data_IF_304691261944
#
_entry.id   IF_304691261944
#
_cell.length_a   1.000
_cell.length_b   1.000
_cell.length_c   1.000
_cell.angle_alpha   90.00
_cell.angle_beta   90.00
_cell.angle_gamma   90.00
#
_symmetry.space_group_name_H-M   'P 1'
#
loop_
_entity.id
_entity.type
_entity.pdbx_description
1 polymer ?
#
# COMPACT_ATOMS: atom_id res chain seq x y z
N UNK A 1 -0.45 10.32 -1.74
CA UNK A 1 -1.03 10.01 -0.97
C UNK A 1 -0.16 8.51 -0.55
N UNK A 2 0.81 8.52 0.79
CA UNK A 2 1.67 8.02 1.33
C UNK A 2 0.88 7.30 2.24
N UNK A 3 0.02 6.66 2.01
CA UNK A 3 -0.70 6.12 3.31
C UNK A 3 -0.41 4.88 3.88
N UNK A 4 0.52 4.21 2.85
CA UNK A 4 1.24 2.56 2.75
C UNK A 4 2.70 3.18 2.85
N UNK A 5 3.27 2.40 4.64
CA UNK A 5 4.26 2.28 4.77
C UNK A 5 4.87 1.23 3.80
N UNK A 6 5.95 1.62 3.00
CA UNK A 6 7.23 1.23 1.82
C UNK A 6 8.06 0.94 2.80
N UNK A 7 8.98 -0.08 2.54
CA UNK A 7 10.40 -0.19 2.85
C UNK A 7 11.51 0.98 2.03
N UNK A 8 12.34 0.99 2.58
CA UNK A 8 13.21 1.98 1.98
C UNK A 8 14.04 1.20 1.07
N UNK A 9 14.52 2.09 -0.41
CA UNK A 9 15.33 1.77 -1.19
C UNK A 9 16.65 0.90 -0.66
N UNK A 10 17.21 1.27 0.43
CA UNK A 10 18.01 0.35 1.24
C UNK A 10 18.32 -0.79 2.01
N UNK A 11 16.51 -1.14 2.19
CA UNK A 11 16.40 -2.08 2.74
C UNK A 11 15.66 -3.15 2.21
N UNK A 12 15.99 -3.11 0.33
CA UNK A 12 15.40 -3.99 -0.48
C UNK A 12 16.34 -4.80 -0.98
N UNK A 13 15.96 -5.63 -1.65
CA UNK A 13 16.83 -6.52 -2.74
C UNK A 13 16.39 -5.86 -3.59
N UNK A 14 17.57 -6.33 -5.13
CA UNK A 14 17.65 -5.91 -6.59
C UNK A 14 16.34 -6.07 -7.08
N UNK A 15 15.69 -7.31 -7.01
CA UNK A 15 14.29 -8.04 -7.17
C UNK A 15 13.07 -7.14 -6.98
N UNK A 16 13.55 -6.59 -5.68
CA UNK A 16 12.17 -6.07 -5.06
C UNK A 16 12.06 -4.48 -5.69
N UNK A 17 13.33 -3.77 -5.55
CA UNK A 17 13.59 -2.30 -6.33
C UNK A 17 13.33 -2.08 -7.95
N UNK A 18 13.57 -3.48 -8.54
CA UNK A 18 12.81 -3.55 -9.39
C UNK A 18 11.56 -4.14 -10.08
N UNK A 19 10.88 -3.91 -9.22
CA UNK A 19 9.38 -4.83 -8.97
C UNK A 19 9.23 -6.09 -9.40
N UNK A 20 10.11 -7.03 -9.55
CA UNK A 20 9.58 -8.09 -9.80
C UNK A 20 9.67 -9.18 -8.34
N UNK A 21 9.37 -8.53 -7.38
CA UNK A 21 9.31 -9.55 -6.34
C UNK A 21 8.37 -8.43 -4.98
N UNK A 22 7.57 -8.82 -4.55
CA UNK A 22 6.47 -8.12 -3.56
C UNK A 22 7.68 -7.18 -2.49
N UNK A 23 7.43 -6.03 -2.38
CA UNK A 23 8.03 -4.88 -1.91
C UNK A 23 8.24 -5.29 -0.24
N UNK A 24 7.24 -6.24 0.21
CA UNK A 24 6.98 -6.61 1.35
C UNK A 24 7.00 -8.06 1.86
N UNK A 25 7.45 -9.05 1.24
CA UNK A 25 7.54 -10.29 0.94
C UNK A 25 8.77 -10.99 -0.09
N UNK A 26 8.48 -12.03 -0.20
CA UNK A 26 9.49 -12.96 -1.08
C UNK A 26 9.07 -13.14 -2.95
N UNK A 27 7.53 -13.09 -2.38
CA UNK A 27 7.04 -13.36 -3.47
C UNK A 27 7.35 -13.16 -4.87
N UNK A 28 7.44 -14.01 -6.12
CA UNK A 28 7.77 -13.16 -7.08
C UNK A 28 6.58 -12.68 -8.10
N UNK A 29 6.62 -11.47 -9.09
CA UNK A 29 5.10 -10.59 -9.03
C UNK A 29 4.99 -10.93 -10.22
N UNK A 30 3.83 -11.48 -11.06
CA UNK A 30 3.85 -11.79 -12.59
C UNK A 30 2.75 -10.22 -13.06
N UNK A 31 2.52 -9.96 -14.22
CA UNK A 31 2.04 -8.56 -14.69
C UNK A 31 0.69 -8.41 -14.05
N UNK A 32 0.14 -9.39 -13.82
CA UNK A 32 -1.36 -9.90 -13.44
C UNK A 32 -1.87 -9.74 -12.26
N UNK A 33 -0.77 -9.79 -11.02
CA UNK A 33 -0.45 -10.02 -9.56
C UNK A 33 -0.40 -8.85 -8.89
N UNK A 34 0.22 -7.97 -9.92
CA UNK A 34 1.57 -6.92 -9.07
C UNK A 34 0.66 -6.02 -9.09
N UNK A 35 0.65 -5.34 -7.83
CA UNK A 35 0.17 -3.83 -7.47
C UNK A 35 1.05 -3.35 -7.47
N UNK A 36 0.86 -1.83 -8.22
CA UNK A 36 1.23 -1.02 -8.16
C UNK A 36 0.89 0.40 -7.02
N UNK A 37 1.82 0.38 -6.48
CA UNK A 37 1.82 1.12 -5.10
C UNK A 37 2.04 2.77 -5.28
N UNK A 38 2.14 3.23 -6.72
CA UNK A 38 2.44 4.18 -7.53
C UNK A 38 4.22 4.87 -6.95
N UNK A 39 4.10 6.24 -7.54
CA UNK A 39 5.39 6.88 -7.53
C UNK A 39 5.88 7.09 -6.50
N UNK A 40 6.87 6.82 -5.93
CA UNK A 40 7.79 7.05 -4.90
C UNK A 40 9.38 7.99 -5.18
N UNK A 41 9.51 9.00 -4.12
CA UNK A 41 10.92 9.15 -4.46
C UNK A 41 11.37 9.28 -3.18
N UNK A 42 13.26 9.15 -3.53
CA UNK A 42 13.82 8.23 -2.88
C UNK A 42 14.95 9.41 -3.33
N UNK A 43 16.15 9.10 -2.23
CA UNK A 43 17.54 9.85 -2.74
C UNK A 43 18.10 10.02 -3.97
N UNK A 44 17.92 8.19 -4.20
CA UNK A 44 18.27 8.37 -5.57
C UNK A 44 17.89 8.54 -7.00
N UNK A 45 16.70 9.24 -6.81
CA UNK A 45 15.63 8.92 -7.59
C UNK A 45 14.25 8.95 -6.94
N UNK A 46 13.70 8.46 -8.34
CA UNK A 46 11.99 8.04 -8.57
C UNK A 46 11.90 6.58 -8.63
N UNK A 47 11.26 5.63 -7.88
CA UNK A 47 10.83 4.21 -8.03
C UNK A 47 9.42 4.19 -7.59
N UNK A 48 8.88 3.07 -8.45
CA UNK A 48 7.28 2.38 -8.34
C UNK A 48 7.27 0.85 -7.41
N UNK A 49 7.09 1.26 -6.32
CA UNK A 49 7.29 -0.07 -5.61
C UNK A 49 5.56 -0.99 -6.31
N UNK A 50 6.32 -2.64 -6.17
CA UNK A 50 5.08 -3.45 -6.82
C UNK A 50 4.86 -3.81 -5.56
N UNK A 51 3.76 -4.65 -5.04
CA UNK A 51 3.23 -5.28 -3.97
C UNK A 51 2.28 -7.04 -4.68
N UNK A 52 2.27 -8.00 -4.12
CA UNK A 52 1.22 -8.94 -4.35
C UNK A 52 -0.03 -8.36 -3.43
N UNK A 53 -1.07 -8.95 -4.34
CA UNK A 53 -2.16 -8.54 -3.74
C UNK A 53 -2.62 -9.26 -2.58
N UNK A 54 -2.19 -10.26 -1.63
CA UNK A 54 -1.97 -10.47 -0.45
C UNK A 54 -1.47 -9.75 0.74
N UNK A 55 -0.27 -9.53 0.24
CA UNK A 55 0.57 -8.02 1.06
C UNK A 55 -0.13 -6.83 1.00
N UNK A 56 -0.45 -6.76 0.15
CA UNK A 56 -1.23 -5.39 -0.24
C UNK A 56 -2.55 -5.25 0.70
N UNK A 57 -3.25 -6.09 0.42
CA UNK A 57 -4.89 -6.52 1.22
C UNK A 57 -4.20 -6.24 3.25
N UNK A 58 -3.58 -6.48 3.20
CA UNK A 58 -2.88 -6.78 4.69
C UNK A 58 -2.30 -5.75 5.27
N UNK A 59 -1.60 -4.78 4.20
CA UNK A 59 -0.82 -3.25 4.53
C UNK A 59 -1.80 -2.21 4.56
N UNK A 60 -2.50 -2.59 3.91
CA UNK A 60 -4.05 -1.75 3.56
C UNK A 60 -4.98 -1.75 4.66
N UNK A 61 -5.42 -3.07 5.11
CA UNK A 61 -6.20 -2.79 6.18
C UNK A 61 -5.66 -2.31 7.58
N UNK A 62 -4.05 -2.83 7.82
CA UNK A 62 -3.55 -2.05 8.62
C UNK A 62 -3.73 -0.71 9.07
N UNK A 63 -3.22 -0.18 8.06
CA UNK A 63 -3.30 1.19 7.88
C UNK A 63 -4.15 1.88 7.78
N UNK A 64 -5.62 1.01 7.49
CA UNK A 64 -6.68 1.47 7.78
C UNK A 64 -7.20 1.91 9.52
N UNK A 65 -6.91 0.87 10.06
CA UNK A 65 -7.25 1.15 11.32
C UNK A 65 -6.56 1.37 11.92
N UNK A 66 -4.65 2.12 11.57
CA UNK A 66 -4.18 3.13 12.26
C UNK A 66 -4.38 4.43 12.17
N UNK A 67 -5.06 4.83 10.45
CA UNK A 67 -5.69 5.63 10.22
C UNK A 67 -6.83 6.34 11.10
N UNK A 68 -7.70 5.06 10.85
CA UNK A 68 -8.89 5.04 12.44
C UNK A 68 -8.99 5.72 13.97
N UNK A 69 -7.28 5.43 14.06
CA UNK A 69 -7.66 5.87 15.67
C UNK A 69 -7.38 7.40 15.50
N UNK A 70 -6.76 8.12 14.63
CA UNK A 70 -6.47 9.54 14.73
C UNK A 70 -7.62 10.25 13.61
N UNK A 71 -8.35 9.85 13.36
CA UNK A 71 -8.71 10.39 11.77
C UNK A 71 -10.11 10.84 12.38
N UNK A 72 -10.58 12.26 12.27
CA UNK A 72 -12.03 12.69 13.01
C UNK A 72 -13.10 12.62 12.23
N UNK A 73 -12.53 12.19 10.61
CA UNK A 73 -13.87 11.79 9.89
C UNK A 73 -13.71 10.10 9.91
N UNK A 74 -13.18 9.49 10.44
CA UNK A 74 -13.21 8.22 10.66
C UNK A 74 -13.98 7.85 11.92
N UNK A 75 -14.23 8.49 12.68
CA UNK A 75 -14.86 8.15 13.92
C UNK A 75 -16.24 7.93 13.97
N UNK A 76 -16.66 8.55 13.04
CA UNK A 76 -18.38 7.39 12.82
C UNK A 76 -18.74 7.23 11.72
N UNK A 77 -19.79 6.15 11.39
CA UNK A 77 -20.04 6.04 10.28
C UNK A 77 -20.61 7.13 9.79
N UNK A 78 -20.92 8.57 10.58
CA UNK A 78 -21.85 9.57 9.38
C UNK A 78 -20.89 10.24 9.00
N UNK A 79 -19.30 10.30 9.08
CA UNK A 79 -18.43 10.78 8.96
C UNK A 79 -17.63 10.18 8.10
N UNK A 80 -17.16 8.96 8.62
CA UNK A 80 -16.40 8.11 7.46
C UNK A 80 -16.23 8.32 6.08
N UNK A 81 -17.61 8.72 5.54
CA UNK A 81 -18.07 8.94 3.88
C UNK A 81 -17.04 9.56 3.78
N UNK A 82 -16.61 11.27 4.20
CA UNK A 82 -16.25 11.94 3.90
C UNK A 82 -14.20 12.02 3.83
N UNK A 83 -13.94 10.79 4.21
CA UNK A 83 -12.58 10.68 4.45
C UNK A 83 -12.00 9.74 3.61
N UNK A 84 -10.84 11.00 2.42
CA UNK A 84 -10.73 10.18 1.17
C UNK A 84 -9.61 9.21 1.25
N UNK A 85 -8.82 9.13 2.87
CA UNK A 85 -8.03 8.64 2.94
C UNK A 85 -8.71 7.07 3.63
N UNK A 86 -9.28 6.68 4.42
CA UNK A 86 -9.91 5.96 4.80
C UNK A 86 -10.74 4.92 3.78
N UNK A 87 -11.22 5.76 2.38
CA UNK A 87 -12.46 4.96 1.96
C UNK A 87 -11.35 4.54 0.37
N UNK A 88 -10.15 5.39 0.52
CA UNK A 88 -9.19 4.71 -0.23
C UNK A 88 -8.75 3.36 0.03
N UNK A 89 -8.12 3.48 1.34
CA UNK A 89 -7.60 2.39 1.73
C UNK A 89 -8.54 0.85 2.26
N UNK A 90 -10.05 1.33 2.32
CA UNK A 90 -10.62 0.34 1.92
C UNK A 90 -11.18 -0.37 0.30
N UNK A 91 -11.14 0.40 -0.13
CA UNK A 91 -10.83 0.39 -1.90
C UNK A 91 -10.03 -0.95 -1.81
N UNK A 92 -8.86 -0.12 -2.29
CA UNK A 92 -7.61 -1.19 -2.24
C UNK A 92 -7.46 -2.71 -1.37
N UNK A 93 -7.85 -2.68 -0.37
CA UNK A 93 -7.72 -3.90 0.72
C UNK A 93 -8.85 -4.89 -0.03
N UNK A 94 -10.18 -3.99 -0.07
CA UNK A 94 -11.30 -5.01 -1.39
C UNK A 94 -11.16 -5.39 -2.78
N UNK A 95 -9.88 -4.73 -3.11
CA UNK A 95 -9.82 -5.16 -4.65
C UNK A 95 -8.59 -5.88 -4.72
N UNK A 96 -7.91 -6.28 -3.65
CA UNK A 96 -6.71 -6.94 -3.15
C UNK A 96 -7.09 -8.65 -2.98
N UNK A 97 -8.30 -8.83 -2.07
CA UNK A 97 -8.93 -9.73 -1.65
C UNK A 97 -9.63 -10.69 -2.71
N UNK A 98 -9.78 -10.36 -3.65
CA UNK A 98 -10.40 -11.17 -4.85
C UNK A 98 -9.43 -11.54 -5.71
#
# INVERSE_FOLDING_TARGET
MDALQVPTLAALGEDQTAGRTCVWGEEPLTLESAVDLGERVAEDGRWFPRACRNCTSLRAHRAMLDHGTHCPLCASAATAAHCTVGRGLYRLQRACRR
#
